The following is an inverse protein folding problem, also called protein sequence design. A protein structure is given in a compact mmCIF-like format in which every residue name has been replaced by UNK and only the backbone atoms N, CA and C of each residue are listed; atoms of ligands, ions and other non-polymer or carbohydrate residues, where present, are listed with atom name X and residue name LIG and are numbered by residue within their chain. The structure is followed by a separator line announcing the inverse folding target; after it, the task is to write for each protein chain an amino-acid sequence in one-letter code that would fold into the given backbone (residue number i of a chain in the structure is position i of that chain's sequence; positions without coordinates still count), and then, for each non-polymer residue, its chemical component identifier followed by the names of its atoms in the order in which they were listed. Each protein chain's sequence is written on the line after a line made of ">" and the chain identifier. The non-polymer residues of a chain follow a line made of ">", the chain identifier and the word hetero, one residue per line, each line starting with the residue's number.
data_IF_206801945750
#
_entry.id   IF_206801945750
#
_cell.length_a   1.000
_cell.length_b   1.000
_cell.length_c   1.000
_cell.angle_alpha   90.00
_cell.angle_beta   90.00
_cell.angle_gamma   90.00
#
_symmetry.space_group_name_H-M   'P 1'
#
loop_
_entity.id
_entity.type
_entity.pdbx_description
1 polymer ?
#
# COMPACT_ATOMS: atom_id res chain seq x y z
N UNK A 1 -0.35 -35.57 5.87
CA UNK A 1 -0.84 -34.71 6.61
C UNK A 1 -0.33 -33.33 6.71
N UNK A 2 -1.19 -32.56 6.11
CA UNK A 2 -0.15 -30.89 6.08
C UNK A 2 -1.60 -30.58 7.17
N UNK A 3 -0.99 -29.71 7.91
CA UNK A 3 -1.67 -28.94 9.02
C UNK A 3 -1.66 -27.53 8.38
N UNK A 4 -2.65 -27.11 8.32
CA UNK A 4 -3.24 -25.96 8.22
C UNK A 4 -2.88 -24.81 9.43
N UNK A 5 -2.10 -23.72 9.04
CA UNK A 5 -1.69 -22.55 9.95
C UNK A 5 -1.99 -21.46 8.88
N UNK A 6 -3.89 -21.06 9.01
CA UNK A 6 -3.55 -19.62 8.93
C UNK A 6 -4.78 -19.57 10.49
N UNK A 7 -3.91 -18.88 11.37
CA UNK A 7 -4.35 -18.68 12.25
C UNK A 7 -5.26 -17.33 12.02
N UNK A 8 -6.46 -17.34 11.52
CA UNK A 8 -7.16 -16.33 10.97
C UNK A 8 -7.60 -15.04 12.26
N UNK A 9 -7.25 -14.08 11.67
CA UNK A 9 -7.49 -12.78 12.55
C UNK A 9 -9.13 -12.88 11.65
N UNK A 10 -10.01 -13.27 12.88
CA UNK A 10 -11.63 -12.39 12.18
C UNK A 10 -11.63 -11.49 12.61
N UNK A 11 -11.10 -10.71 10.75
CA UNK A 11 -12.07 -9.43 10.34
C UNK A 11 -13.33 -9.94 9.88
N UNK A 12 -14.15 -9.36 10.64
CA UNK A 12 -15.99 -9.52 9.77
C UNK A 12 -15.96 -8.85 8.89
N UNK A 13 -15.12 -8.98 7.69
CA UNK A 13 -15.25 -8.39 6.40
C UNK A 13 -16.46 -9.45 5.36
N UNK A 14 -17.30 -8.60 4.56
CA UNK A 14 -18.18 -8.97 3.91
C UNK A 14 -17.21 -9.98 2.68
N UNK A 15 -18.41 -10.70 2.61
CA UNK A 15 -17.86 -12.75 1.65
C UNK A 15 -17.35 -11.91 0.40
N UNK A 16 -17.70 -10.88 -0.05
CA UNK A 16 -17.12 -10.01 -1.34
C UNK A 16 -15.41 -9.52 -1.76
N UNK A 17 -15.04 -9.18 -0.05
CA UNK A 17 -13.61 -9.42 -0.21
C UNK A 17 -12.17 -10.11 0.54
N UNK A 18 -13.20 -11.66 0.56
CA UNK A 18 -12.48 -13.08 0.40
C UNK A 18 -11.53 -13.12 -0.52
N UNK A 19 -11.73 -13.10 -1.85
CA UNK A 19 -10.39 -12.89 -2.95
C UNK A 19 -9.23 -12.35 -2.70
N UNK A 20 -9.51 -11.09 -2.25
CA UNK A 20 -8.62 -10.13 -1.65
C UNK A 20 -7.82 -10.46 -0.87
N UNK A 21 -8.28 -11.10 0.34
CA UNK A 21 -7.66 -11.79 1.05
C UNK A 21 -6.89 -12.91 1.06
N UNK A 22 -7.52 -14.01 0.08
CA UNK A 22 -6.61 -15.26 -0.39
C UNK A 22 -5.44 -14.31 -1.47
N UNK A 23 -5.88 -13.34 -1.84
CA UNK A 23 -4.21 -12.80 -2.36
C UNK A 23 -3.15 -12.45 -1.87
N UNK A 24 -3.73 -11.80 -0.82
CA UNK A 24 -2.96 -11.32 0.18
C UNK A 24 -2.12 -12.70 1.02
N UNK A 25 -2.25 -13.94 1.24
CA UNK A 25 -1.40 -14.79 0.91
C UNK A 25 -0.47 -15.71 0.03
N UNK A 26 -0.53 -14.62 -1.40
CA UNK A 26 0.10 -15.36 -2.34
C UNK A 26 1.53 -14.23 -2.70
N UNK A 27 1.07 -13.05 -2.14
CA UNK A 27 2.11 -12.41 -2.13
C UNK A 27 3.12 -12.46 -0.91
N UNK A 28 3.97 -12.97 -1.71
CA UNK A 28 5.29 -13.58 -0.71
C UNK A 28 6.49 -14.55 -1.03
N UNK A 29 5.69 -15.24 -1.88
CA UNK A 29 6.19 -16.77 -2.36
C UNK A 29 7.50 -16.47 -3.53
N UNK A 30 8.33 -15.80 -3.44
CA UNK A 30 9.97 -15.70 -3.93
C UNK A 30 11.00 -15.42 -3.14
N UNK A 31 10.44 -15.45 -1.73
CA UNK A 31 11.52 -15.31 -0.55
C UNK A 31 11.58 -16.70 -0.25
N UNK A 32 12.50 -16.96 0.63
CA UNK A 32 12.48 -18.49 1.42
C UNK A 32 11.33 -17.95 2.81
N UNK A 33 11.30 -17.20 3.51
CA UNK A 33 10.86 -16.55 4.24
C UNK A 33 9.31 -16.29 3.75
N UNK A 34 7.60 -16.73 3.96
CA UNK A 34 6.80 -16.25 3.24
C UNK A 34 6.34 -14.60 4.65
N UNK A 35 6.96 -13.72 4.48
CA UNK A 35 6.46 -12.48 5.42
C UNK A 35 4.59 -12.36 4.72
N UNK A 36 4.36 -12.16 6.32
CA UNK A 36 2.63 -11.43 6.40
C UNK A 36 2.65 -9.97 6.83
N UNK A 37 1.44 -9.26 5.95
CA UNK A 37 0.98 -7.67 5.73
C UNK A 37 0.81 -7.26 7.27
N UNK A 38 0.95 -6.34 7.86
CA UNK A 38 0.58 -5.32 9.32
C UNK A 38 -0.68 -5.61 9.27
N UNK A 39 -1.21 -5.69 9.95
CA UNK A 39 -2.92 -4.51 10.29
C UNK A 39 -3.20 -3.90 9.51
N UNK A 40 -2.04 -2.71 9.18
CA UNK A 40 -2.60 -1.60 8.79
C UNK A 40 -1.78 -1.40 7.43
N UNK A 41 -1.42 -2.44 6.99
CA UNK A 41 -1.76 -2.83 5.19
C UNK A 41 -2.90 -3.93 5.08
N UNK A 42 -3.55 -4.58 5.55
CA UNK A 42 -4.45 -4.89 5.44
C UNK A 42 -5.79 -4.33 5.20
N UNK A 43 -6.08 -3.22 6.21
CA UNK A 43 -6.61 -2.16 6.27
C UNK A 43 -6.72 -1.70 4.88
N UNK A 44 -5.10 -1.05 4.75
CA UNK A 44 -5.28 -0.22 3.66
C UNK A 44 -5.45 -0.72 2.29
N UNK A 45 -5.72 -2.37 2.18
CA UNK A 45 -5.84 -2.81 1.25
C UNK A 45 -7.65 -3.63 1.31
N UNK A 46 -8.14 -3.10 2.29
CA UNK A 46 -9.71 -3.35 2.17
C UNK A 46 -10.46 -1.75 1.61
N UNK A 47 -9.56 -0.78 2.50
CA UNK A 47 -9.96 0.65 2.22
C UNK A 47 -9.72 0.73 0.34
N UNK A 48 -8.71 0.18 -0.20
CA UNK A 48 -8.43 0.61 -1.35
C UNK A 48 -9.32 0.04 -2.57
N UNK A 49 -9.58 -1.13 -2.26
CA UNK A 49 -10.72 -1.38 -2.73
C UNK A 49 -12.27 -0.60 -2.82
N UNK A 50 -12.66 -0.88 -1.50
CA UNK A 50 -13.56 0.01 -1.54
C UNK A 50 -13.52 1.78 -2.32
N UNK A 51 -12.81 2.68 -2.22
CA UNK A 51 -12.26 3.18 -3.03
C UNK A 51 -12.28 3.61 -4.35
N UNK A 52 -12.18 2.12 -5.18
CA UNK A 52 -11.93 1.84 -7.01
C UNK A 52 -13.43 1.88 -6.96
N UNK A 53 -14.32 0.83 -5.92
CA UNK A 53 -15.38 0.61 -6.04
C UNK A 53 -16.61 1.81 -5.92
N UNK A 54 -16.31 2.51 -4.94
CA UNK A 54 -17.43 3.71 -4.84
C UNK A 54 -16.72 4.68 -6.06
N UNK A 55 -15.90 4.95 -6.77
CA UNK A 55 -15.56 5.57 -8.09
C UNK A 55 -15.91 5.10 -9.07
N UNK A 56 -16.01 3.74 -8.78
CA UNK A 56 -16.17 3.20 -10.73
C UNK A 56 -14.94 2.12 -11.28
N UNK A 57 -14.26 2.27 -10.93
CA UNK A 57 -12.47 2.36 -11.22
C UNK A 57 -12.23 0.42 -11.54
N UNK A 58 -12.15 -0.07 -12.35
CA UNK A 58 -12.02 -1.41 -13.02
C UNK A 58 -10.32 -1.67 -12.40
N UNK A 59 -9.53 -1.12 -11.55
CA UNK A 59 -8.40 -2.16 -11.06
C UNK A 59 -8.17 -1.07 -9.70
N UNK A 60 -7.46 -2.13 -9.01
CA UNK A 60 -7.17 -1.21 -7.09
C UNK A 60 -5.72 -0.84 -7.61
N UNK A 61 -5.56 0.41 -8.23
CA UNK A 61 -4.08 1.22 -8.40
C UNK A 61 -3.41 1.37 -7.03
N UNK A 62 -1.71 1.79 -7.38
CA UNK A 62 -1.06 2.22 -6.27
C UNK A 62 -1.26 3.29 -5.28
N UNK A 63 -2.18 4.27 -5.79
CA UNK A 63 -2.48 5.28 -5.43
C UNK A 63 -3.70 5.03 -4.63
N UNK A 64 -4.51 3.77 -5.04
CA UNK A 64 -5.70 4.31 -4.00
C UNK A 64 -4.86 3.11 -2.76
N UNK A 65 -4.34 2.42 -3.01
CA UNK A 65 -3.14 2.28 -1.45
C UNK A 65 -2.39 3.25 -0.88
N UNK A 66 -1.92 4.10 -1.42
CA UNK A 66 -1.22 4.87 -0.74
C UNK A 66 -2.12 6.27 -0.32
N UNK A 67 -3.44 6.99 -0.63
CA UNK A 67 -4.63 7.28 -0.21
C UNK A 67 -4.78 6.66 1.14
N UNK A 68 -5.09 5.53 1.09
CA UNK A 68 -5.61 4.59 2.52
C UNK A 68 -4.14 4.60 3.21
N UNK A 69 -3.39 4.17 3.09
CA UNK A 69 -1.94 4.39 4.39
C UNK A 69 -2.25 5.93 4.83
N UNK A 70 -2.29 6.91 3.84
CA UNK A 70 -1.99 8.28 4.14
C UNK A 70 -3.22 8.60 4.89
N UNK A 71 -4.45 8.24 4.93
CA UNK A 71 -5.86 8.36 5.57
C UNK A 71 -5.62 7.78 7.09
N UNK A 72 -4.93 6.55 7.09
CA UNK A 72 -5.03 5.90 8.28
C UNK A 72 -3.70 6.89 9.69
N UNK A 73 -5.05 6.41 10.86
CA UNK A 73 -4.05 6.79 11.83
C UNK A 73 -2.37 7.34 11.90
N UNK A 74 -1.63 7.94 12.36
CA UNK A 74 -0.38 8.28 12.29
C UNK A 74 0.52 7.46 12.45
N UNK A 75 1.36 6.58 11.58
CA UNK A 75 2.66 6.01 11.96
C UNK A 75 4.02 6.41 11.26
N UNK A 76 4.54 5.00 10.93
CA UNK A 76 5.74 5.67 10.41
C UNK A 76 6.33 6.11 9.05
N UNK A 77 4.72 5.81 8.23
CA UNK A 77 4.82 6.92 6.78
C UNK A 77 4.43 8.21 7.68
N UNK A 78 3.48 8.69 7.74
CA UNK A 78 3.40 9.76 8.67
C UNK A 78 4.65 10.64 8.93
N UNK A 79 5.08 9.94 9.53
CA UNK A 79 6.44 10.55 11.01
C UNK A 79 7.72 11.03 9.69
N UNK A 80 7.85 9.99 8.39
CA UNK A 80 8.91 10.27 7.58
C UNK A 80 8.35 11.44 6.64
N UNK A 81 6.85 11.29 6.30
CA UNK A 81 6.54 12.47 5.52
C UNK A 81 6.57 13.89 6.22
N UNK A 82 6.57 13.97 7.64
CA UNK A 82 6.18 15.42 8.06
C UNK A 82 7.44 15.50 8.31
N UNK A 83 8.70 14.63 8.59
CA UNK A 83 10.50 14.92 8.66
C UNK A 83 10.71 15.84 7.37
N UNK A 84 9.83 14.95 6.70
CA UNK A 84 10.17 15.71 5.08
C UNK A 84 10.12 16.96 5.02
N UNK A 85 8.89 17.60 6.03
CA UNK A 85 8.37 18.82 5.75
C UNK A 85 6.61 18.82 5.28
N UNK A 86 5.91 17.85 4.41
CA UNK A 86 5.07 17.36 4.00
C UNK A 86 3.70 17.50 4.84
N UNK A 87 2.76 18.54 4.05
CA UNK A 87 1.88 18.64 4.83
C UNK A 87 1.02 17.94 4.37
N UNK A 88 0.84 16.85 5.15
CA UNK A 88 -0.42 15.69 4.71
C UNK A 88 -1.52 15.79 4.74
N UNK A 89 -2.50 16.97 5.09
CA UNK A 89 -3.59 17.10 4.47
C UNK A 89 -3.91 17.37 3.19
N UNK A 90 -2.73 18.41 2.63
CA UNK A 90 -2.93 19.00 1.38
C UNK A 90 -2.34 18.04 0.18
N UNK A 91 -1.56 16.52 0.83
CA UNK A 91 -1.14 15.74 0.13
C UNK A 91 -2.10 14.30 -0.45
N UNK A 92 -2.80 14.46 1.04
CA UNK A 92 -4.01 13.49 0.93
C UNK A 92 -4.88 14.35 -0.14
N UNK A 93 -5.52 15.44 -0.34
CA UNK A 93 -6.22 15.99 -1.31
C UNK A 93 -5.87 15.98 -2.30
N UNK A 94 -4.46 16.01 -3.21
CA UNK A 94 -3.95 16.23 -4.21
C UNK A 94 -4.04 14.94 -4.79
N UNK A 95 -3.61 14.36 -3.82
CA UNK A 95 -3.79 12.46 -4.02
C UNK A 95 -5.19 11.94 -4.64
N UNK A 96 -5.99 12.42 -3.73
CA UNK A 96 -7.29 12.02 -4.12
C UNK A 96 -7.77 12.99 -5.51
N UNK A 97 -7.69 13.95 -5.50
CA UNK A 97 -8.02 14.86 -6.89
C UNK A 97 -7.14 13.86 -8.54
N UNK A 98 -5.62 13.51 -8.32
CA UNK A 98 -4.98 12.75 -9.19
C UNK A 98 -5.74 11.44 -9.40
N UNK A 99 -6.15 10.84 -8.61
CA UNK A 99 -6.89 8.95 -8.45
C UNK A 99 -8.16 9.64 -9.34
N UNK A 100 -8.51 10.40 -9.22
CA UNK A 100 -9.92 10.82 -9.94
C UNK A 100 -10.05 10.51 -11.22
N UNK A 101 -8.34 10.22 -11.93
CA UNK A 101 -8.60 10.34 -13.61
C UNK A 101 -8.42 8.45 -14.25
N UNK A 102 -8.29 8.00 -12.89
CA UNK A 102 -8.08 6.71 -12.87
C UNK A 102 -9.12 5.68 -13.83
N UNK A 103 -8.89 4.47 -14.72
CA UNK A 103 -9.97 3.81 -15.78
C UNK A 103 -11.20 3.98 -14.95
N UNK A 104 -12.17 4.35 -15.41
CA UNK A 104 -13.85 3.47 -15.18
C UNK A 104 -14.01 2.49 -16.11
N UNK A 105 -14.53 1.09 -15.14
CA UNK A 105 -14.70 0.11 -15.74
C UNK A 105 -16.27 -0.37 -15.41
N UNK A 106 -16.36 -1.61 -15.96
CA UNK A 106 -17.70 -2.46 -15.12
C UNK A 106 -17.44 -1.90 -13.35
N UNK A 107 -18.40 -2.39 -12.81
CA UNK A 107 -18.91 -2.42 -11.35
C UNK A 107 -18.73 -3.35 -10.97
N UNK A 108 -17.94 -4.29 -11.09
CA UNK A 108 -17.69 -5.81 -10.79
C UNK A 108 -17.25 -5.55 -9.13
N UNK A 109 -18.25 -6.87 -8.58
CA UNK A 109 -18.13 -6.45 -7.26
C UNK A 109 -16.97 -7.16 -7.01
N UNK A 110 -16.03 -7.68 -7.73
CA UNK A 110 -14.39 -8.25 -7.66
C UNK A 110 -13.53 -7.34 -8.34
N UNK A 111 -13.21 -6.17 -8.15
CA UNK A 111 -12.37 -5.47 -8.61
C UNK A 111 -10.63 -6.07 -8.27
N UNK A 112 -10.01 -6.39 -9.52
CA UNK A 112 -8.61 -6.61 -9.47
C UNK A 112 -7.80 -6.02 -8.89
N UNK A 113 -6.64 -6.17 -8.51
CA UNK A 113 -5.30 -5.01 -8.81
C UNK A 113 -4.26 -4.98 -9.39
N UNK A 114 -3.90 -3.76 -9.88
CA UNK A 114 -3.32 -2.96 -11.43
C UNK A 114 -2.29 -4.47 -10.91
N UNK A 115 -1.94 -4.38 -12.20
CA UNK A 115 -0.58 -4.94 -11.88
C UNK A 115 0.90 -3.96 -11.44
N UNK A 116 0.93 -2.57 -11.72
CA UNK A 116 1.45 -2.25 -10.71
C UNK A 116 1.52 -2.35 -9.67
N UNK A 117 0.12 -2.40 -8.92
CA UNK A 117 0.18 -2.46 -7.60
C UNK A 117 0.31 -3.90 -7.15
N UNK A 118 0.32 -4.76 -8.09
CA UNK A 118 0.82 -6.31 -7.91
C UNK A 118 2.28 -6.46 -6.82
N UNK A 119 2.99 -5.87 -8.29
CA UNK A 119 4.46 -5.28 -8.41
C UNK A 119 5.06 -5.05 -6.79
N UNK A 120 4.39 -3.53 -6.83
CA UNK A 120 4.35 -2.96 -5.46
C UNK A 120 4.45 -4.05 -4.13
N UNK A 121 3.42 -4.78 -4.02
CA UNK A 121 3.14 -6.08 -2.83
C UNK A 121 5.02 -6.53 -3.04
N UNK A 122 5.29 -7.09 -3.93
CA UNK A 122 6.34 -8.04 -4.08
C UNK A 122 7.72 -7.07 -3.74
N UNK A 123 7.63 -5.80 -4.12
CA UNK A 123 8.94 -5.22 -4.00
C UNK A 123 8.68 -4.52 -2.46
N UNK A 124 7.57 -4.42 -2.01
CA UNK A 124 7.86 -4.09 -0.54
C UNK A 124 8.17 -5.12 0.56
N UNK A 125 7.97 -6.58 0.00
CA UNK A 125 8.78 -7.85 1.07
C UNK A 125 10.33 -7.63 0.86
N UNK A 126 10.86 -7.18 -0.21
CA UNK A 126 12.18 -6.73 -0.33
C UNK A 126 12.67 -5.78 0.32
N UNK A 127 11.80 -4.76 0.77
CA UNK A 127 12.34 -3.73 1.66
C UNK A 127 11.67 -3.73 2.86
N UNK A 128 11.18 -5.11 3.38
CA UNK A 128 10.68 -5.47 4.46
C UNK A 128 12.34 -6.17 5.24
N UNK A 129 12.64 -7.17 4.13
CA UNK A 129 13.70 -7.98 4.14
C UNK A 129 15.08 -6.65 4.47
N UNK A 130 15.12 -5.47 3.97
CA UNK A 130 16.17 -4.48 4.09
C UNK A 130 16.37 -4.21 5.32
N UNK A 131 15.18 -3.84 6.20
CA UNK A 131 14.70 -3.15 7.14
C UNK A 131 14.84 -4.52 8.53
N UNK A 132 14.92 -5.39 7.73
CA UNK A 132 15.47 -6.94 9.56
C UNK A 132 14.14 -6.68 9.89
N UNK A 133 12.79 -6.74 8.96
CA UNK A 133 11.64 -6.93 9.45
C UNK A 133 10.78 -7.72 9.39
N UNK A 134 10.46 -8.61 9.61
CA UNK A 134 8.98 -10.13 9.69
C UNK A 134 7.78 -9.48 9.34
N UNK A 135 7.56 -8.45 8.98
CA UNK A 135 6.60 -8.26 8.61
C UNK A 135 6.48 -6.94 7.59
N UNK A 136 5.40 -6.79 6.88
CA UNK A 136 5.20 -6.04 5.72
C UNK A 136 4.44 -4.78 6.14
N UNK A 137 5.17 -3.61 6.69
CA UNK A 137 4.67 -2.33 7.33
C UNK A 137 4.29 -1.88 5.97
N UNK A 138 3.60 -0.84 6.85
CA UNK A 138 2.88 0.40 5.59
C UNK A 138 4.17 1.22 4.77
N UNK A 139 4.78 1.61 5.65
CA UNK A 139 6.30 2.21 5.26
C UNK A 139 7.15 1.51 3.97
N UNK A 140 6.62 -0.06 4.43
CA UNK A 140 7.43 -0.71 3.59
C UNK A 140 6.59 -1.07 1.68
N UNK A 141 5.25 -1.24 2.46
CA UNK A 141 4.36 -0.50 1.17
C UNK A 141 4.61 0.78 0.32
N UNK A 142 4.62 1.89 1.24
CA UNK A 142 4.83 3.41 0.33
C UNK A 142 6.00 2.77 -0.10
N UNK A 143 7.04 2.97 0.40
CA UNK A 143 8.35 2.95 -0.05
C UNK A 143 8.31 2.08 -1.48
N UNK A 144 7.99 0.93 -1.39
CA UNK A 144 7.87 0.03 -2.44
C UNK A 144 6.85 0.67 -4.13
N UNK A 145 5.58 1.31 -3.66
CA UNK A 145 4.87 2.05 -4.22
C UNK A 145 5.74 4.00 -4.83
N UNK A 146 6.59 4.39 -4.22
CA UNK A 146 7.00 4.86 -4.75
C UNK A 146 8.84 4.83 -5.40
N UNK A 147 8.99 3.59 -5.60
CA UNK A 147 10.23 2.75 -6.35
C UNK A 147 9.79 2.67 -7.70
N UNK A 148 8.26 2.90 -7.79
CA UNK A 148 7.90 2.19 -9.32
C UNK A 148 7.74 3.54 -10.15
N UNK A 149 8.58 3.30 -11.09
CA UNK A 149 8.15 4.20 -12.55
C UNK A 149 7.05 4.11 -13.38
N UNK A 150 7.01 5.50 -13.86
CA UNK A 150 5.49 5.63 -14.68
C UNK A 150 4.60 5.76 -13.24
N UNK A 151 4.32 6.35 -12.75
CA UNK A 151 2.92 6.11 -11.39
C UNK A 151 2.25 7.65 -11.86
N UNK A 152 0.79 7.79 -11.72
CA UNK A 152 0.23 9.02 -12.22
C UNK A 152 0.24 10.00 -11.07
N UNK A 153 0.93 9.34 -9.94
CA UNK A 153 1.48 10.67 -8.26
C UNK A 153 2.25 10.95 -9.04
N UNK A 154 3.27 11.16 -9.92
CA UNK A 154 4.16 11.49 -10.14
C UNK A 154 4.50 12.85 -10.08
N UNK A 155 3.91 13.85 -10.92
CA UNK A 155 3.90 15.21 -10.43
C UNK A 155 3.30 15.59 -8.71
N UNK A 156 2.31 14.81 -8.44
CA UNK A 156 2.11 15.06 -6.91
C UNK A 156 3.42 14.44 -5.89
N UNK A 157 4.10 13.53 -6.66
CA UNK A 157 5.23 13.45 -5.24
C UNK A 157 6.11 14.86 -5.44
N UNK A 158 6.71 15.28 -6.24
CA UNK A 158 7.71 16.04 -7.08
C UNK A 158 7.20 17.58 -6.69
N UNK A 159 6.00 18.03 -6.61
CA UNK A 159 4.98 19.46 -5.85
C UNK A 159 5.24 18.90 -4.63
N UNK A 160 5.53 18.27 -3.77
CA UNK A 160 5.42 17.80 -2.43
C UNK A 160 7.03 17.72 -1.84
N UNK A 161 7.97 17.71 -2.41
CA UNK A 161 9.32 17.18 -2.59
C UNK A 161 9.62 15.93 -2.36
N UNK A 162 8.39 14.45 -2.36
CA UNK A 162 8.68 13.37 -1.71
C UNK A 162 9.62 12.23 -3.63
N UNK A 163 10.48 12.08 -2.89
CA UNK A 163 11.03 10.86 -3.59
C UNK A 163 11.42 9.78 -3.11
N UNK A 164 11.71 8.59 -3.84
CA UNK A 164 11.76 7.61 -3.26
C UNK A 164 13.26 7.08 -2.02
N UNK A 165 13.87 7.94 -2.64
CA UNK A 165 15.25 8.82 -2.40
C UNK A 165 15.46 9.11 -0.57
N UNK A 166 14.71 10.31 -0.63
CA UNK A 166 14.56 11.29 0.53
C UNK A 166 13.43 10.13 1.41
N UNK A 167 12.47 9.37 1.10
CA UNK A 167 11.88 8.48 1.90
C UNK A 167 12.57 7.63 2.90
N UNK A 168 13.23 6.91 1.56
CA UNK A 168 13.87 5.87 2.32
C UNK A 168 15.05 6.23 3.38
N UNK A 169 16.05 7.38 3.16
CA UNK A 169 17.33 8.18 4.21
C UNK A 169 16.80 8.60 4.88
N UNK A 170 15.26 9.18 5.34
CA UNK A 170 14.58 9.51 6.10
C UNK A 170 13.96 8.28 7.16
N UNK A 171 13.33 7.62 6.40
CA UNK A 171 12.52 6.16 7.37
C UNK A 171 13.88 5.43 8.25
N UNK A 172 15.38 5.16 7.36
CA UNK A 172 16.64 3.97 7.97
C UNK A 172 16.90 5.53 9.37
N UNK A 173 16.77 6.54 8.73
CA UNK A 173 17.12 7.75 10.06
C UNK A 173 16.15 7.49 11.20
N UNK A 174 14.66 7.54 11.12
CA UNK A 174 13.90 6.98 12.22
C UNK A 174 13.78 5.68 13.08
N UNK A 175 14.04 5.12 11.87
CA UNK A 175 14.74 3.99 12.37
C UNK A 175 16.05 3.09 13.22
N UNK A 176 16.88 4.07 13.30
CA UNK A 176 18.27 4.02 13.76
C UNK A 176 18.44 4.69 15.28
N UNK A 177 16.89 5.33 15.36
CA UNK A 177 16.58 6.36 17.03
C UNK A 177 16.12 5.47 17.86
#
# INVERSE_FOLDING_TARGET
>A
MRKNIVGAIKINAPKIFYPLINALSHFGARSSKRKRFSSQVQAAIINSREQAFQRHHNCIEGGHLLLSIIKQPPGKTHEVLKSLGCDLTRLQHDIEEAITNYPAGESNVNIPFSKQAEHGFGLACGIADEFDSQVIEAEHLFLALLRQENHLLAQTYKKFGISCELFYTQLKRILAN
#
